data_IF_019184140613
#
_entry.id   IF_019184140613
#
_cell.length_a   1.000
_cell.length_b   1.000
_cell.length_c   1.000
_cell.angle_alpha   90.00
_cell.angle_beta   90.00
_cell.angle_gamma   90.00
#
_symmetry.space_group_name_H-M   'P 1'
#
loop_
_entity.id
_entity.type
_entity.pdbx_description
1 polymer ?
#
# COMPACT_ATOMS: atom_id res chain seq x y z
N UNK A 1 -11.30 -32.91 -11.91
CA UNK A 1 -12.50 -32.23 -12.07
C UNK A 1 -12.46 -31.67 -10.46
N UNK A 2 -12.02 -30.37 -10.21
CA UNK A 2 -12.21 -29.74 -8.96
C UNK A 2 -13.84 -29.58 -8.60
N UNK A 3 -14.17 -30.12 -7.43
CA UNK A 3 -15.19 -29.60 -6.85
C UNK A 3 -15.61 -28.54 -6.26
N UNK A 4 -17.43 -28.27 -6.60
CA UNK A 4 -17.76 -27.21 -5.95
C UNK A 4 -17.80 -26.83 -5.10
N UNK A 5 -17.46 -27.51 -3.70
CA UNK A 5 -17.03 -27.03 -2.49
C UNK A 5 -15.64 -26.45 -2.58
N UNK A 6 -14.62 -27.56 -3.25
CA UNK A 6 -12.67 -26.83 -3.81
C UNK A 6 -12.86 -25.06 -4.37
N UNK A 7 -14.16 -24.98 -5.00
CA UNK A 7 -13.62 -23.86 -5.64
C UNK A 7 -14.38 -22.95 -5.01
N UNK A 8 -15.45 -23.11 -4.01
CA UNK A 8 -15.74 -22.13 -2.79
C UNK A 8 -14.83 -21.77 -1.89
N UNK A 9 -14.08 -23.10 -1.31
CA UNK A 9 -12.95 -22.67 -0.52
C UNK A 9 -11.82 -22.22 -0.94
N UNK A 10 -11.35 -21.84 -2.71
CA UNK A 10 -10.67 -20.82 -2.86
C UNK A 10 -11.36 -19.11 -2.92
N UNK A 11 -12.46 -19.69 -3.06
CA UNK A 11 -13.05 -18.21 -3.18
C UNK A 11 -13.16 -17.77 -2.01
N UNK A 12 -13.43 -18.15 -0.77
CA UNK A 12 -12.89 -17.86 0.52
C UNK A 12 -11.69 -17.34 0.88
N UNK A 13 -11.10 -18.17 0.46
CA UNK A 13 -9.47 -17.61 0.82
C UNK A 13 -9.14 -16.35 0.00
N UNK A 14 -9.39 -16.23 -1.24
CA UNK A 14 -9.22 -15.29 -1.23
C UNK A 14 -9.90 -13.64 -1.29
N UNK A 15 -11.29 -14.28 -0.61
CA UNK A 15 -11.66 -13.25 0.13
C UNK A 15 -11.80 -12.87 1.11
N UNK A 16 -10.88 -13.52 2.29
CA UNK A 16 -10.47 -13.42 3.18
C UNK A 16 -9.08 -12.86 3.28
N UNK A 17 -8.14 -12.72 2.48
CA UNK A 17 -6.79 -11.82 2.01
C UNK A 17 -7.25 -10.64 1.48
N UNK A 18 -8.22 -10.53 0.46
CA UNK A 18 -9.13 -9.58 0.18
C UNK A 18 -9.54 -8.28 1.86
N UNK A 19 -10.55 -9.06 2.01
CA UNK A 19 -11.21 -8.65 3.23
C UNK A 19 -9.73 -7.84 4.56
N UNK A 20 -8.69 -9.07 4.51
CA UNK A 20 -8.01 -8.46 5.45
C UNK A 20 -7.31 -6.88 5.44
N UNK A 21 -6.44 -7.07 3.94
CA UNK A 21 -6.13 -5.77 3.33
C UNK A 21 -6.83 -4.70 3.21
N UNK A 22 -8.25 -4.72 3.26
CA UNK A 22 -9.05 -3.83 3.12
C UNK A 22 -10.07 -3.70 4.62
N UNK A 23 -9.72 -4.29 5.17
CA UNK A 23 -10.89 -4.27 6.72
C UNK A 23 -9.81 -3.90 7.90
N UNK A 24 -9.22 -4.57 7.84
CA UNK A 24 -8.00 -4.15 8.91
C UNK A 24 -7.45 -2.79 8.96
N UNK A 25 -6.95 -1.95 7.94
CA UNK A 25 -7.12 -0.61 7.88
C UNK A 25 -7.58 0.84 8.57
N UNK A 26 -8.42 0.16 7.59
CA UNK A 26 -10.17 1.30 8.17
C UNK A 26 -10.39 0.85 9.33
N UNK A 27 -10.83 -0.37 10.23
CA UNK A 27 -11.56 -0.75 10.73
C UNK A 27 -10.90 0.35 12.51
N UNK A 28 -12.29 0.30 13.18
CA UNK A 28 -11.25 1.24 14.44
C UNK A 28 -13.00 1.03 15.13
N UNK A 29 -13.36 1.37 16.62
CA UNK A 29 -14.06 0.71 17.61
C UNK A 29 -14.00 1.83 18.62
N UNK A 30 -14.42 3.04 18.37
CA UNK A 30 -15.42 3.80 19.59
C UNK A 30 -15.85 3.58 20.60
N UNK A 31 -16.15 2.22 20.60
CA UNK A 31 -16.38 1.73 21.85
C UNK A 31 -16.12 0.99 23.18
N UNK A 32 -14.81 0.60 22.56
CA UNK A 32 -14.08 -0.07 22.94
C UNK A 32 -12.48 0.98 23.91
N UNK A 33 -12.73 0.48 24.54
CA UNK A 33 -11.52 0.99 25.45
C UNK A 33 -10.84 1.17 25.01
N UNK A 34 -10.13 0.84 24.28
CA UNK A 34 -8.73 0.62 23.83
C UNK A 34 -9.14 0.77 21.97
N UNK A 35 -9.91 1.98 21.57
CA UNK A 35 -10.53 2.01 20.00
C UNK A 35 -9.50 1.37 18.90
N UNK A 36 -8.38 1.25 19.04
CA UNK A 36 -7.26 0.94 17.34
C UNK A 36 -6.90 -0.03 18.00
N UNK A 37 -6.13 -0.63 18.70
CA UNK A 37 -5.41 -2.13 18.15
C UNK A 37 -6.45 -3.48 18.63
N UNK A 38 -6.95 -3.47 19.98
CA UNK A 38 -7.38 -5.18 20.15
C UNK A 38 -8.83 -5.66 19.22
N UNK A 39 -9.60 -4.87 18.74
CA UNK A 39 -10.67 -5.23 18.21
C UNK A 39 -10.00 -5.07 16.74
N UNK A 40 -9.01 -4.74 15.89
CA UNK A 40 -8.59 -5.16 15.09
C UNK A 40 -7.40 -6.05 14.57
N UNK A 41 -6.74 -6.29 15.92
CA UNK A 41 -6.02 -7.91 15.71
C UNK A 41 -7.40 -8.76 16.03
N UNK A 42 -8.05 -8.74 16.30
CA UNK A 42 -9.06 -9.90 17.19
C UNK A 42 -10.14 -10.03 15.32
N UNK A 43 -10.23 -8.88 15.20
CA UNK A 43 -10.81 -9.00 13.36
C UNK A 43 -9.70 -10.01 12.44
N UNK A 44 -8.84 -9.45 12.89
CA UNK A 44 -7.44 -9.98 11.88
C UNK A 44 -7.27 -11.91 12.23
N UNK A 45 -7.51 -11.75 13.75
CA UNK A 45 -7.35 -13.54 14.11
C UNK A 45 -8.63 -14.50 13.40
N UNK A 46 -9.88 -13.51 13.80
CA UNK A 46 -10.87 -13.87 12.96
C UNK A 46 -10.73 -14.48 11.39
N UNK A 47 -10.42 -13.80 10.66
CA UNK A 47 -9.95 -13.71 9.21
C UNK A 47 -8.83 -15.08 9.11
N UNK A 48 -8.10 -14.70 10.07
CA UNK A 48 -6.94 -16.22 10.08
C UNK A 48 -7.64 -17.04 10.51
N UNK A 49 -8.37 -16.91 11.07
CA UNK A 49 -8.89 -18.64 11.72
C UNK A 49 -9.70 -18.98 10.36
N UNK A 50 -10.65 -18.04 9.92
CA UNK A 50 -11.97 -18.57 8.92
C UNK A 50 -11.06 -19.65 7.44
N UNK A 51 -9.91 -18.59 7.15
CA UNK A 51 -8.94 -18.77 5.90
C UNK A 51 -8.36 -20.41 6.27
N UNK A 52 -8.16 -20.56 7.60
CA UNK A 52 -7.47 -22.20 8.17
C UNK A 52 -8.99 -22.85 7.96
N UNK A 53 -9.88 -22.91 8.26
CA UNK A 53 -10.86 -23.51 8.38
C UNK A 53 -11.16 -24.14 6.73
N UNK A 54 -11.24 -23.07 5.92
CA UNK A 54 -11.33 -23.26 4.81
C UNK A 54 -10.30 -23.60 3.82
N UNK A 55 -9.10 -23.33 3.69
CA UNK A 55 -8.10 -24.30 3.55
C UNK A 55 -8.17 -25.68 4.14
N UNK A 56 -8.71 -26.35 5.38
CA UNK A 56 -8.98 -27.45 5.76
C UNK A 56 -9.77 -28.54 5.35
N UNK A 57 -10.72 -27.62 4.74
CA UNK A 57 -11.91 -28.10 4.44
C UNK A 57 -11.49 -28.24 2.89
N UNK A 58 -10.92 -26.99 2.09
CA UNK A 58 -10.83 -27.87 0.24
C UNK A 58 -9.75 -28.78 0.70
N UNK A 59 -8.65 -28.79 1.51
CA UNK A 59 -7.52 -29.32 1.76
C UNK A 59 -8.27 -31.24 1.46
N UNK A 60 -9.37 -31.78 2.50
CA UNK A 60 -10.15 -32.81 3.00
C UNK A 60 -11.02 -32.96 1.25
N UNK A 61 -11.85 -32.35 0.37
CA UNK A 61 -12.39 -32.50 -0.14
C UNK A 61 -11.51 -32.88 -1.43
N UNK A 62 -10.25 -32.07 -2.16
CA UNK A 62 -9.55 -32.72 -2.69
C UNK A 62 -9.23 -34.20 -2.47
N UNK A 63 -9.33 -34.71 -1.79
CA UNK A 63 -8.68 -36.27 -1.69
C UNK A 63 -7.12 -35.96 -0.97
N UNK A 64 -6.66 -34.67 -0.61
CA UNK A 64 -5.41 -34.57 -0.42
C UNK A 64 -4.69 -34.86 0.32
N UNK A 65 -5.45 -35.30 1.48
CA UNK A 65 -4.37 -36.15 2.77
C UNK A 65 -3.77 -37.03 2.08
N UNK A 66 -4.01 -37.98 1.02
CA UNK A 66 -3.54 -39.01 0.47
C UNK A 66 -2.03 -38.40 -0.60
N UNK A 67 -2.80 -36.97 -1.15
CA UNK A 67 -1.16 -35.82 -1.41
C UNK A 67 -0.41 -34.99 -0.65
N UNK A 68 -1.24 -34.87 0.68
CA UNK A 68 0.00 -34.31 1.13
C UNK A 68 1.03 -35.53 1.72
N UNK A 69 0.57 -36.73 1.64
CA UNK A 69 1.73 -37.81 1.93
C UNK A 69 2.07 -37.96 0.65
N UNK A 70 2.10 -37.38 -0.10
CA UNK A 70 2.64 -37.68 -1.69
C UNK A 70 3.06 -36.41 -2.05
N UNK A 71 3.40 -35.45 -1.62
CA UNK A 71 3.81 -33.68 -1.12
C UNK A 71 5.04 -34.24 -0.62
N UNK A 72 5.71 -35.48 -0.20
CA UNK A 72 7.03 -35.03 -0.57
C UNK A 72 7.44 -34.83 -1.71
N UNK A 73 8.39 -33.65 -1.76
CA UNK A 73 8.79 -32.93 -3.18
C UNK A 73 9.29 -34.11 -3.30
N UNK A 74 9.76 -34.25 -4.44
CA UNK A 74 10.47 -35.09 -5.76
C UNK A 74 11.66 -34.62 -5.43
N UNK A 75 12.08 -33.32 -4.81
CA UNK A 75 13.24 -32.81 -3.67
C UNK A 75 12.86 -32.35 -2.68
N UNK A 76 12.99 -32.74 -1.75
CA UNK A 76 12.92 -31.94 -0.11
C UNK A 76 13.67 -30.22 0.10
N UNK A 77 14.61 -30.17 -1.06
CA UNK A 77 15.61 -29.46 -0.98
C UNK A 77 14.79 -28.06 -1.82
N UNK A 78 14.02 -28.51 -2.99
CA UNK A 78 13.35 -27.22 -3.59
C UNK A 78 12.61 -26.41 -2.85
N UNK A 79 11.93 -26.82 -1.82
CA UNK A 79 10.89 -26.19 -1.15
C UNK A 79 11.83 -24.82 -0.53
N UNK A 80 12.99 -25.52 0.45
CA UNK A 80 13.79 -24.20 1.00
C UNK A 80 14.53 -23.63 -0.09
N UNK A 81 14.32 -23.86 -1.43
CA UNK A 81 14.91 -22.55 -2.18
C UNK A 81 13.81 -21.94 -2.85
N UNK A 82 12.47 -22.25 -2.21
CA UNK A 82 11.30 -21.11 -2.50
C UNK A 82 11.91 -19.64 -1.78
N UNK A 83 11.64 -18.19 -1.99
CA UNK A 83 11.87 -17.18 -1.65
C UNK A 83 10.94 -16.93 -0.29
N UNK A 84 11.36 -16.49 0.76
CA UNK A 84 10.77 -16.23 2.02
C UNK A 84 10.12 -17.69 2.78
N UNK A 85 10.49 -18.85 2.30
CA UNK A 85 9.86 -20.02 3.22
C UNK A 85 11.19 -20.05 4.86
N UNK A 86 12.50 -20.05 4.56
CA UNK A 86 13.28 -20.21 5.16
C UNK A 86 13.22 -18.90 6.42
N UNK A 87 13.28 -17.99 5.64
CA UNK A 87 12.90 -16.30 6.72
C UNK A 87 11.15 -16.95 7.57
N UNK A 88 10.60 -17.23 7.18
CA UNK A 88 8.98 -17.57 7.63
C UNK A 88 9.01 -18.48 8.72
N UNK A 89 9.86 -19.85 8.14
CA UNK A 89 9.63 -20.90 9.61
C UNK A 89 10.80 -20.54 10.31
N UNK A 90 12.24 -20.07 10.29
CA UNK A 90 12.41 -18.88 11.23
C UNK A 90 12.29 -18.56 12.08
N UNK A 91 11.49 -17.35 11.46
CA UNK A 91 10.32 -16.72 12.38
C UNK A 91 9.08 -17.23 13.37
N UNK A 92 8.25 -18.20 12.99
CA UNK A 92 7.78 -19.31 13.56
C UNK A 92 8.68 -19.90 14.69
N UNK A 93 9.26 -20.17 14.09
CA UNK A 93 10.43 -20.95 15.41
C UNK A 93 10.96 -20.03 16.81
N UNK A 94 11.31 -18.33 16.05
CA UNK A 94 11.89 -18.07 17.31
C UNK A 94 11.01 -17.68 18.23
N UNK A 95 9.23 -17.30 17.69
CA UNK A 95 8.54 -17.29 18.17
C UNK A 95 7.51 -18.17 19.38
N UNK A 96 7.46 -19.44 18.36
CA UNK A 96 7.52 -20.41 19.38
C UNK A 96 8.54 -20.75 20.50
N UNK A 97 10.07 -20.74 20.48
CA UNK A 97 10.77 -20.24 21.50
C UNK A 97 10.72 -18.98 22.77
N UNK A 98 10.60 -18.45 21.98
CA UNK A 98 10.65 -17.38 22.76
C UNK A 98 8.73 -17.30 23.76
N UNK A 99 7.86 -17.92 22.96
CA UNK A 99 6.82 -17.91 24.15
C UNK A 99 7.32 -19.16 25.04
N UNK A 100 7.56 -20.21 24.62
CA UNK A 100 7.69 -21.60 25.49
C UNK A 100 8.84 -21.04 27.03
N UNK A 101 9.64 -20.30 26.13
CA UNK A 101 11.01 -19.77 27.71
C UNK A 101 10.12 -18.73 27.97
N UNK A 102 9.40 -18.23 28.16
CA UNK A 102 8.75 -16.70 28.49
C UNK A 102 8.55 -17.13 29.97
N UNK A 103 8.64 -15.79 30.91
CA UNK A 103 8.40 -15.49 31.84
C UNK A 103 6.73 -15.47 32.24
N UNK A 104 6.00 -15.22 30.95
CA UNK A 104 4.63 -15.17 31.56
C UNK A 104 4.53 -15.52 29.79
N UNK A 105 3.62 -16.99 29.82
CA UNK A 105 3.68 -17.74 28.26
C UNK A 105 2.31 -17.47 28.14
N UNK A 106 1.01 -16.96 29.13
CA UNK A 106 0.11 -16.33 28.22
C UNK A 106 0.02 -15.05 28.03
N UNK A 107 0.88 -14.20 28.42
CA UNK A 107 1.06 -13.17 28.22
C UNK A 107 1.84 -13.12 26.51
N UNK A 108 3.03 -13.76 26.22
CA UNK A 108 3.75 -13.85 25.10
C UNK A 108 2.80 -14.51 24.46
N UNK A 109 1.57 -15.57 24.82
CA UNK A 109 0.81 -16.17 23.30
C UNK A 109 -0.32 -15.05 23.37
N UNK A 110 -0.90 -14.55 24.12
CA UNK A 110 -2.00 -13.84 23.41
C UNK A 110 -1.89 -12.66 23.44
N UNK A 111 -0.55 -12.07 24.07
CA UNK A 111 -0.01 -10.61 23.81
C UNK A 111 -1.09 -10.03 25.10
N UNK A 112 -0.36 -8.79 25.81
CA UNK A 112 -1.25 -7.95 26.48
C UNK A 112 -2.70 -7.29 26.06
N UNK A 113 -3.46 -7.28 27.10
CA UNK A 113 -4.83 -7.10 27.10
C UNK A 113 -5.02 -5.75 26.00
N UNK A 114 -4.25 -4.97 26.17
CA UNK A 114 -4.27 -3.46 25.82
C UNK A 114 -3.65 -3.68 24.12
N UNK A 115 -3.24 -4.78 23.91
CA UNK A 115 -2.52 -4.49 22.60
C UNK A 115 -2.80 -6.03 21.49
N UNK A 116 -2.79 -6.66 22.34
CA UNK A 116 -3.09 -8.32 21.55
C UNK A 116 -1.52 -8.58 21.09
N UNK A 117 -0.67 -8.05 20.90
CA UNK A 117 0.27 -8.02 20.21
C UNK A 117 1.18 -9.65 20.58
N UNK A 118 0.68 -10.58 20.64
CA UNK A 118 1.08 -12.43 21.08
C UNK A 118 1.68 -13.16 19.72
N UNK A 119 2.01 -13.92 20.14
CA UNK A 119 2.45 -15.24 19.27
C UNK A 119 1.64 -15.60 18.42
N UNK A 120 0.32 -16.05 18.83
CA UNK A 120 -1.17 -15.84 18.19
C UNK A 120 -1.29 -14.56 16.92
N UNK A 121 -1.02 -13.44 17.14
CA UNK A 121 -1.50 -12.51 16.51
C UNK A 121 0.02 -12.88 15.36
N UNK A 122 0.99 -12.85 15.57
CA UNK A 122 1.89 -12.84 14.73
C UNK A 122 1.46 -14.20 13.09
N UNK A 123 1.16 -15.60 14.42
CA UNK A 123 1.00 -16.59 13.48
C UNK A 123 -0.64 -15.98 12.72
N UNK A 124 -1.22 -15.24 13.25
CA UNK A 124 -2.41 -15.25 12.28
C UNK A 124 -1.71 -14.32 10.65
N UNK A 125 -0.93 -13.33 10.89
CA UNK A 125 -0.22 -12.59 9.78
C UNK A 125 0.52 -13.32 9.30
N UNK A 126 1.25 -14.68 9.76
CA UNK A 126 1.70 -15.65 9.09
C UNK A 126 0.80 -16.62 8.41
N UNK A 127 -0.21 -17.10 8.40
CA UNK A 127 -1.57 -17.72 8.33
C UNK A 127 -1.98 -16.82 6.31
N UNK A 128 -1.96 -15.87 6.85
CA UNK A 128 -2.75 -15.09 5.49
C UNK A 128 -2.04 -14.51 4.46
N UNK A 129 -0.72 -14.41 5.09
CA UNK A 129 0.81 -14.77 4.24
C UNK A 129 0.82 -15.66 3.38
N UNK A 130 1.26 -16.80 4.27
CA UNK A 130 0.67 -18.57 4.10
C UNK A 130 -0.15 -18.65 2.54
N UNK A 131 -1.54 -18.48 2.67
CA UNK A 131 -2.55 -18.53 1.87
C UNK A 131 -3.04 -17.66 0.82
N UNK A 132 -2.41 -16.12 0.88
CA UNK A 132 -1.72 -15.15 -0.32
C UNK A 132 -1.02 -16.01 -0.94
N UNK A 133 0.30 -16.59 -0.24
CA UNK A 133 1.63 -16.94 -1.20
C UNK A 133 0.44 -18.25 -2.05
N UNK A 134 -0.10 -19.00 -1.36
CA UNK A 134 -0.95 -20.26 -1.96
C UNK A 134 -1.44 -20.02 -2.77
N UNK A 135 -2.43 -18.71 -2.78
CA UNK A 135 -3.46 -19.17 -3.83
C UNK A 135 -3.37 -17.84 -5.05
N UNK A 136 -2.25 -17.03 -4.59
CA UNK A 136 -2.23 -16.33 -5.90
C UNK A 136 -1.30 -16.73 -7.46
N UNK A 137 -1.90 -17.31 -8.06
CA UNK A 137 -1.63 -17.60 -9.36
C UNK A 137 -1.46 -16.75 -10.66
N UNK A 138 -2.90 -16.18 -10.91
CA UNK A 138 -2.88 -15.21 -12.46
C UNK A 138 -2.64 -13.49 -11.83
N UNK A 139 -1.98 -12.95 -12.61
CA UNK A 139 -2.21 -11.72 -12.83
C UNK A 139 -3.40 -10.63 -12.09
N UNK A 140 -3.79 -11.52 -12.41
CA UNK A 140 -5.61 -10.54 -11.90
C UNK A 140 -5.65 -10.70 -10.35
N UNK A 141 -5.19 -11.28 -9.74
CA UNK A 141 -5.28 -11.44 -8.49
C UNK A 141 -4.70 -10.57 -7.84
N UNK A 142 -3.09 -9.98 -8.45
CA UNK A 142 -2.35 -9.20 -8.17
C UNK A 142 -2.64 -7.83 -8.46
N UNK A 143 -3.39 -7.64 -9.54
CA UNK A 143 -3.96 -6.55 -9.51
C UNK A 143 -5.40 -6.34 -8.54
N UNK A 144 -5.98 -7.19 -8.07
CA UNK A 144 -6.95 -7.30 -6.87
C UNK A 144 -6.52 -6.87 -5.65
N UNK A 145 -5.27 -7.12 -5.19
CA UNK A 145 -4.66 -7.55 -3.89
C UNK A 145 -4.00 -5.54 -4.20
N UNK A 146 -3.24 -4.87 -5.37
CA UNK A 146 -2.90 -3.85 -5.31
C UNK A 146 -4.11 -2.69 -5.16
N UNK A 147 -5.18 -3.06 -6.26
CA UNK A 147 -6.48 -2.38 -6.11
C UNK A 147 -7.27 -2.01 -4.78
N UNK A 148 -6.90 -3.04 -4.07
CA UNK A 148 -7.90 -3.28 -2.61
C UNK A 148 -7.14 -2.51 -1.91
N UNK A 149 -5.65 -2.90 -2.12
CA UNK A 149 -4.42 -1.81 -0.78
C UNK A 149 -5.04 -0.79 -0.97
N UNK A 150 -4.95 0.07 -2.94
CA UNK A 150 -5.30 1.45 -3.19
C UNK A 150 -6.36 1.74 -2.30
N UNK A 151 -7.25 1.26 -2.50
CA UNK A 151 -9.05 1.63 -1.95
C UNK A 151 -8.81 2.00 -0.59
N UNK A 152 -8.57 0.79 0.01
CA UNK A 152 -8.35 0.87 1.43
C UNK A 152 -7.79 1.70 2.20
N UNK A 153 -6.81 2.45 1.26
CA UNK A 153 -5.99 3.84 1.77
C UNK A 153 -6.27 5.13 1.67
N UNK A 154 -7.80 5.17 0.58
CA UNK A 154 -8.36 6.28 0.59
C UNK A 154 -9.01 7.08 1.61
N UNK A 155 -9.82 5.93 2.51
CA UNK A 155 -10.59 6.51 3.50
C UNK A 155 -9.70 7.28 4.83
N UNK A 156 -8.73 5.54 4.65
CA UNK A 156 -7.39 6.08 5.84
C UNK A 156 -6.78 7.65 6.00
N UNK A 157 -6.47 8.16 4.79
CA UNK A 157 -5.96 9.03 4.17
C UNK A 157 -6.54 10.64 4.46
N UNK A 158 -8.30 10.02 3.90
CA UNK A 158 -9.15 11.15 4.11
C UNK A 158 -9.82 11.85 5.33
N UNK A 159 -9.64 10.52 6.04
CA UNK A 159 -10.16 10.86 7.70
C UNK A 159 -8.41 11.77 8.50
N UNK A 160 -7.43 11.26 7.96
CA UNK A 160 -6.24 12.06 8.23
C UNK A 160 -6.38 13.68 8.26
N UNK A 161 -6.79 13.54 6.90
CA UNK A 161 -7.12 14.77 6.25
C UNK A 161 -8.47 15.64 7.48
N UNK A 162 -9.60 15.20 7.46
CA UNK A 162 -10.36 15.66 8.28
C UNK A 162 -9.79 16.31 9.54
N UNK A 163 -9.08 15.04 10.25
CA UNK A 163 -8.31 15.89 11.73
C UNK A 163 -7.80 17.06 11.14
N UNK A 164 -6.86 17.16 10.39
CA UNK A 164 -5.93 18.19 10.16
C UNK A 164 -6.66 19.23 9.96
N UNK A 165 -7.63 19.37 9.25
CA UNK A 165 -8.56 20.63 9.29
C UNK A 165 -9.41 20.61 10.29
N UNK A 166 -9.73 19.90 11.31
CA UNK A 166 -10.34 20.38 12.32
C UNK A 166 -11.96 19.60 12.20
N UNK A 167 -11.83 19.05 11.52
CA UNK A 167 -13.58 18.56 11.37
C UNK A 167 -13.49 16.92 11.48
N UNK A 168 -12.75 16.42 12.69
CA UNK A 168 -13.20 15.19 13.68
C UNK A 168 -13.89 15.55 14.74
N UNK A 169 -14.92 15.08 14.63
CA UNK A 169 -16.24 15.06 15.47
C UNK A 169 -15.99 13.83 16.91
N UNK A 170 -14.91 13.24 16.49
CA UNK A 170 -14.30 12.35 18.08
C UNK A 170 -13.30 13.20 18.74
N UNK A 171 -13.47 12.77 19.96
CA UNK A 171 -12.50 13.47 21.29
C UNK A 171 -11.19 12.47 21.41
N UNK A 172 -10.11 12.76 20.79
CA UNK A 172 -9.39 12.33 20.54
C UNK A 172 -8.35 12.76 21.84
N UNK A 173 -7.80 11.98 22.80
CA UNK A 173 -7.05 12.98 23.79
C UNK A 173 -5.48 13.08 22.58
N UNK A 174 -4.89 14.76 22.41
CA UNK A 174 -3.86 14.74 21.78
C UNK A 174 -4.22 15.74 20.38
N UNK A 175 -3.36 16.26 20.58
CA UNK A 175 -3.80 17.46 19.43
C UNK A 175 -3.39 16.84 17.78
N UNK A 176 -4.51 16.09 17.06
CA UNK A 176 -4.46 15.31 16.08
C UNK A 176 -4.55 16.25 15.23
N UNK A 177 -4.82 17.62 14.62
CA UNK A 177 -4.74 18.72 14.25
C UNK A 177 -3.30 19.32 13.57
N UNK A 178 -2.00 19.14 14.64
CA UNK A 178 -1.04 19.42 14.15
C UNK A 178 -0.10 18.01 13.62
N UNK A 179 -0.65 16.87 14.06
CA UNK A 179 -0.27 15.66 13.91
C UNK A 179 -0.82 14.45 13.78
N UNK A 180 -1.38 14.32 12.84
CA UNK A 180 -2.60 13.68 11.76
C UNK A 180 -2.23 12.29 13.01
N UNK A 181 -3.10 11.58 13.53
CA UNK A 181 -2.77 10.06 13.87
C UNK A 181 -4.10 8.99 12.55
N UNK A 182 -5.13 9.59 12.51
CA UNK A 182 -5.72 9.08 11.66
C UNK A 182 -7.01 8.00 12.50
N UNK A 183 -7.34 7.04 12.04
CA UNK A 183 -8.35 6.14 12.30
C UNK A 183 -6.96 4.67 13.05
N UNK A 184 -5.58 4.91 12.93
CA UNK A 184 -4.77 4.34 13.46
C UNK A 184 -3.65 4.81 14.67
N UNK A 185 -4.35 5.86 15.45
CA UNK A 185 -4.41 6.24 16.52
C UNK A 185 -3.08 6.61 17.02
N UNK A 186 -1.59 6.65 15.99
CA UNK A 186 -0.61 7.07 15.79
C UNK A 186 0.02 7.47 14.77
N UNK A 187 0.32 8.59 14.53
CA UNK A 187 1.37 9.20 13.57
C UNK A 187 1.88 8.82 12.79
N UNK A 188 2.64 7.62 13.36
CA UNK A 188 3.72 7.45 13.06
C UNK A 188 3.36 6.02 12.54
N UNK A 189 2.31 5.42 12.69
CA UNK A 189 1.16 3.89 11.89
C UNK A 189 0.80 4.20 10.47
N UNK A 190 0.09 5.86 10.55
CA UNK A 190 -0.70 6.23 9.70
C UNK A 190 -0.12 6.17 8.37
N UNK A 191 1.28 7.22 8.44
CA UNK A 191 2.23 7.28 7.76
C UNK A 191 3.17 6.31 7.25
N UNK A 192 3.35 4.74 8.52
CA UNK A 192 4.05 3.81 7.92
C UNK A 192 2.92 2.92 6.96
N UNK A 193 1.74 2.80 7.27
CA UNK A 193 1.16 2.11 6.10
C UNK A 193 0.32 3.25 5.00
N UNK A 194 0.96 4.33 5.12
CA UNK A 194 0.47 4.96 3.85
C UNK A 194 1.78 4.69 2.94
N UNK A 195 3.09 4.98 3.49
CA UNK A 195 4.24 4.74 2.57
C UNK A 195 4.61 3.28 2.24
N UNK A 196 3.43 2.36 2.63
CA UNK A 196 3.48 1.35 1.91
C UNK A 196 2.43 0.68 0.12
N UNK A 197 1.59 1.71 0.88
CA UNK A 197 0.55 1.94 -0.65
C UNK A 197 1.61 2.61 -1.84
N UNK A 198 1.76 3.83 -1.31
CA UNK A 198 2.24 4.77 -2.55
C UNK A 198 3.08 4.08 -3.46
N UNK A 199 3.85 3.35 -3.91
CA UNK A 199 4.37 2.75 -4.51
C UNK A 199 3.40 1.69 -5.29
N UNK A 200 2.25 1.43 -4.94
CA UNK A 200 1.68 0.28 -5.96
C UNK A 200 0.59 1.60 -6.27
N UNK A 201 0.39 2.60 -5.97
CA UNK A 201 -0.25 4.07 -6.13
C UNK A 201 0.43 4.66 -7.50
N UNK A 202 1.70 4.46 -7.57
CA UNK A 202 3.05 5.02 -8.90
C UNK A 202 2.72 4.09 -9.51
N UNK A 203 2.57 3.11 -9.72
CA UNK A 203 2.60 1.74 -10.31
C UNK A 203 1.71 1.88 -11.34
N UNK A 204 0.08 2.32 -10.72
CA UNK A 204 -0.81 2.52 -11.57
C UNK A 204 -1.09 3.67 -12.07
N UNK A 205 -0.28 4.76 -11.59
CA UNK A 205 -0.22 5.77 -12.76
C UNK A 205 0.43 5.74 -13.45
N UNK A 206 1.91 5.18 -13.61
CA UNK A 206 2.64 4.25 -14.51
C UNK A 206 1.78 3.82 -15.81
N UNK A 207 1.07 2.66 -15.24
CA UNK A 207 0.60 1.89 -15.71
C UNK A 207 -0.93 2.49 -17.23
N UNK A 208 -1.38 3.29 -15.91
CA UNK A 208 -2.82 4.60 -16.67
C UNK A 208 -1.89 5.91 -17.59
N UNK A 209 -0.67 6.00 -17.69
CA UNK A 209 0.07 7.03 -18.42
C UNK A 209 -0.03 6.02 -19.10
N UNK A 210 0.86 4.68 -19.52
CA UNK A 210 1.70 4.28 -20.13
C UNK A 210 0.38 3.85 -21.57
N UNK A 211 -0.75 3.49 -21.01
CA UNK A 211 -1.95 3.37 -21.65
C UNK A 211 -2.25 4.53 -22.57
N UNK A 212 -2.29 5.61 -22.02
CA UNK A 212 -3.19 7.17 -22.48
C UNK A 212 -2.10 7.35 -24.09
N UNK A 213 -0.62 6.80 -23.59
CA UNK A 213 0.91 7.32 -24.82
C UNK A 213 1.48 6.09 -25.81
N UNK A 214 0.67 4.65 -25.40
CA UNK A 214 0.18 3.67 -26.38
C UNK A 214 -0.49 3.71 -27.54
N UNK A 215 -1.97 4.28 -26.82
CA UNK A 215 -3.23 4.25 -27.68
C UNK A 215 -3.10 5.62 -28.71
N UNK A 216 -3.61 5.31 -30.04
CA UNK A 216 -3.89 6.47 -31.23
C UNK A 216 -5.05 7.41 -31.01
N UNK A 217 -5.75 6.55 -29.63
CA UNK A 217 -7.18 7.34 -29.55
C UNK A 217 -7.26 7.67 -27.98
N UNK A 218 -7.24 8.84 -27.45
CA UNK A 218 -6.94 9.02 -26.18
C UNK A 218 -8.22 8.85 -25.90
N UNK A 219 -8.58 7.25 -24.70
CA UNK A 219 -9.83 7.35 -24.16
C UNK A 219 -10.29 8.21 -22.59
N UNK A 220 -11.49 8.97 -22.87
CA UNK A 220 -11.67 9.87 -21.57
C UNK A 220 -11.53 8.98 -20.10
N UNK A 221 -12.38 7.73 -20.59
CA UNK A 221 -11.71 6.50 -18.90
C UNK A 221 -10.10 6.70 -18.47
N UNK A 222 -9.52 6.19 -19.85
CA UNK A 222 -8.16 5.96 -19.44
C UNK A 222 -7.48 7.69 -18.31
N UNK A 223 -7.92 8.87 -19.07
CA UNK A 223 -7.48 9.77 -18.47
C UNK A 223 -8.55 10.54 -17.14
N UNK A 224 -9.41 9.90 -16.91
CA UNK A 224 -10.05 10.03 -15.85
C UNK A 224 -9.37 9.16 -15.23
N UNK A 225 -8.96 7.71 -15.14
CA UNK A 225 -8.14 6.29 -14.29
C UNK A 225 -7.14 7.27 -13.71
N UNK A 226 -6.27 7.60 -14.73
CA UNK A 226 -5.00 8.44 -14.82
C UNK A 226 -5.01 9.16 -13.73
N UNK A 227 -6.04 10.55 -13.81
CA UNK A 227 -6.33 11.35 -12.75
C UNK A 227 -7.07 10.96 -11.38
N UNK A 228 -7.89 10.25 -11.19
CA UNK A 228 -7.95 9.48 -10.08
C UNK A 228 -6.88 8.60 -8.88
N UNK A 229 -5.95 8.39 -9.58
CA UNK A 229 -5.08 7.55 -9.20
C UNK A 229 -3.80 9.30 -8.84
N UNK A 230 -3.84 9.60 -9.26
CA UNK A 230 -3.10 10.51 -9.32
C UNK A 230 -3.69 11.79 -7.63
N UNK A 231 -5.25 12.12 -7.96
CA UNK A 231 -5.88 12.54 -6.90
C UNK A 231 -5.30 11.44 -5.45
N UNK A 232 -5.83 10.20 -5.31
CA UNK A 232 -5.54 8.92 -4.65
C UNK A 232 -4.19 9.61 -4.22
N UNK A 233 -3.22 9.78 -4.86
CA UNK A 233 -1.68 9.68 -4.62
C UNK A 233 -1.42 11.49 -3.61
N UNK A 234 -2.13 12.21 -4.22
CA UNK A 234 -1.85 13.79 -3.59
C UNK A 234 -2.43 13.25 -1.63
N UNK A 235 -3.72 12.85 -1.55
CA UNK A 235 -3.93 12.71 -0.78
C UNK A 235 -3.56 11.65 0.40
N UNK A 236 -2.53 10.87 0.22
CA UNK A 236 -1.80 10.45 0.74
C UNK A 236 -0.24 10.93 0.98
N UNK A 237 0.05 11.52 -0.07
CA UNK A 237 1.15 12.38 0.39
C UNK A 237 1.41 13.59 1.71
N UNK A 238 -0.10 14.08 1.43
CA UNK A 238 -0.39 15.39 2.06
C UNK A 238 -0.28 14.75 3.67
N UNK A 239 -1.33 13.89 3.94
CA UNK A 239 -2.00 12.75 5.06
C UNK A 239 -0.17 12.39 5.81
N UNK A 240 0.50 11.95 4.89
CA UNK A 240 2.13 11.31 5.36
C UNK A 240 3.15 12.67 5.55
N UNK A 241 2.68 14.17 4.96
CA UNK A 241 2.72 14.86 5.53
C UNK A 241 2.69 15.51 6.94
N UNK A 242 1.44 16.11 7.19
CA UNK A 242 1.04 16.14 8.14
C UNK A 242 1.14 15.32 9.52
N UNK A 243 1.52 13.95 8.97
CA UNK A 243 1.73 13.24 10.14
C UNK A 243 2.89 13.50 10.91
N UNK A 244 3.75 14.61 10.50
CA UNK A 244 5.05 14.81 11.03
C UNK A 244 6.13 13.78 11.68
N UNK A 245 6.32 12.35 10.70
CA UNK A 245 6.62 11.50 11.27
C UNK A 245 7.84 11.59 10.75
N UNK A 246 8.98 11.43 11.09
CA UNK A 246 10.07 11.86 10.44
C UNK A 246 10.57 10.51 9.81
N UNK A 247 10.38 8.91 10.46
CA UNK A 247 10.83 7.97 9.98
C UNK A 247 10.14 7.63 8.74
N UNK A 248 8.59 7.58 8.97
CA UNK A 248 8.27 7.02 7.71
C UNK A 248 8.36 8.22 6.62
N UNK A 249 8.92 9.55 7.06
CA UNK A 249 9.12 10.21 5.68
C UNK A 249 10.58 9.41 4.92
N UNK A 250 11.35 9.64 6.12
CA UNK A 250 12.53 9.08 5.21
C UNK A 250 12.62 7.17 4.16
N UNK A 251 11.27 7.03 5.09
CA UNK A 251 10.73 5.52 4.41
C UNK A 251 10.39 5.77 3.19
N UNK A 252 9.69 6.79 2.74
CA UNK A 252 9.20 7.26 1.33
C UNK A 252 10.37 7.76 0.81
N UNK A 253 10.98 8.44 0.93
CA UNK A 253 12.20 9.21 0.30
C UNK A 253 12.84 7.58 -0.32
N UNK A 254 13.36 6.97 0.61
CA UNK A 254 14.21 5.13 0.57
C UNK A 254 12.69 4.74 -0.40
N UNK A 255 11.60 4.26 -0.66
CA UNK A 255 10.87 3.60 -1.45
C UNK A 255 10.59 4.52 -2.58
N UNK A 256 10.82 5.68 -2.71
CA UNK A 256 10.90 6.39 -3.90
C UNK A 256 11.88 5.86 -4.82
N UNK A 257 13.37 5.98 -4.45
CA UNK A 257 14.34 6.00 -4.64
C UNK A 257 14.38 4.54 -5.34
N UNK A 258 14.05 3.34 -4.41
CA UNK A 258 14.04 1.89 -4.59
C UNK A 258 13.36 2.14 -6.23
N UNK A 259 11.49 2.50 -5.99
CA UNK A 259 10.57 2.39 -7.28
C UNK A 259 11.51 3.18 -7.84
N UNK A 260 11.75 4.06 -8.15
CA UNK A 260 12.38 4.86 -9.45
C UNK A 260 13.94 4.35 -10.33
N UNK A 261 14.53 3.45 -8.97
CA UNK A 261 15.45 2.06 -10.02
C UNK A 261 14.84 0.86 -10.56
N UNK A 262 14.29 0.78 -9.85
CA UNK A 262 13.31 -0.63 -10.23
C UNK A 262 12.51 0.06 -12.00
N UNK A 263 11.87 0.86 -12.03
CA UNK A 263 11.24 1.74 -12.99
C UNK A 263 12.28 1.62 -14.43
N UNK A 264 13.44 2.05 -14.23
CA UNK A 264 14.35 2.18 -14.58
C UNK A 264 14.94 1.48 -15.66
N UNK A 265 14.92 0.40 -14.47
CA UNK A 265 15.63 -0.99 -14.95
C UNK A 265 14.00 -1.37 -15.97
N UNK A 266 13.23 -1.42 -15.94
CA UNK A 266 12.31 -1.96 -16.46
C UNK A 266 11.67 -1.19 -17.51
N UNK A 267 11.90 -0.05 -17.67
CA UNK A 267 12.09 1.17 -19.25
C UNK A 267 13.27 0.96 -20.05
N UNK A 268 14.32 0.14 -19.82
CA UNK A 268 16.00 0.54 -20.51
C UNK A 268 15.14 -0.27 -22.39
N UNK A 269 14.01 -0.46 -22.61
CA UNK A 269 13.87 -1.05 -24.06
C UNK A 269 13.03 -0.14 -24.48
N UNK A 270 11.98 0.90 -23.41
CA UNK A 270 11.01 1.68 -23.99
C UNK A 270 10.97 2.34 -24.82
N UNK A 271 12.52 2.92 -25.42
CA UNK A 271 12.58 4.19 -26.23
C UNK A 271 12.20 4.42 -27.61
N UNK A 272 10.99 4.76 -27.99
CA UNK A 272 10.60 4.90 -29.60
C UNK A 272 9.64 6.21 -30.02
N UNK A 273 10.27 6.54 -30.99
CA UNK A 273 9.90 7.69 -31.75
C UNK A 273 8.28 7.99 -31.99
N UNK A 274 7.53 8.98 -31.12
CA UNK A 274 6.14 9.58 -31.32
C UNK A 274 6.43 10.97 -30.87
N UNK A 275 6.69 12.10 -31.59
CA UNK A 275 7.36 13.52 -31.10
C UNK A 275 6.17 14.49 -30.97
N UNK A 276 5.03 14.29 -31.44
CA UNK A 276 4.20 15.68 -31.49
C UNK A 276 3.02 15.71 -30.23
N UNK A 277 2.75 14.82 -30.39
CA UNK A 277 1.29 14.25 -29.24
C UNK A 277 1.61 14.35 -28.00
N UNK A 278 3.18 14.22 -27.47
CA UNK A 278 3.63 14.05 -26.14
C UNK A 278 3.95 15.09 -25.35
N UNK A 279 4.03 16.10 -26.41
CA UNK A 279 4.38 17.43 -26.03
C UNK A 279 3.19 17.92 -25.51
N UNK A 280 1.98 17.83 -25.99
CA UNK A 280 0.99 18.79 -26.17
C UNK A 280 0.56 17.79 -24.56
N UNK A 281 0.96 16.43 -24.03
CA UNK A 281 0.27 15.54 -23.34
C UNK A 281 1.26 16.53 -21.55
N UNK A 282 2.33 16.65 -22.22
CA UNK A 282 3.28 16.83 -21.15
C UNK A 282 2.35 18.61 -20.43
N UNK A 283 2.51 19.10 -21.31
CA UNK A 283 1.81 20.30 -21.29
C UNK A 283 0.35 20.02 -20.28
N UNK A 284 -0.46 19.21 -20.93
CA UNK A 284 -1.61 18.57 -20.41
C UNK A 284 -1.76 18.34 -18.57
N UNK A 285 -0.19 17.40 -18.60
CA UNK A 285 0.11 17.62 -17.33
C UNK A 285 0.50 18.67 -16.34
N UNK A 286 1.01 19.62 -17.13
CA UNK A 286 1.29 21.18 -16.20
C UNK A 286 -0.01 21.87 -16.11
N UNK A 287 -1.15 21.62 -16.53
CA UNK A 287 -2.70 22.55 -16.25
C UNK A 287 -3.00 21.96 -14.80
N UNK A 288 -3.24 20.86 -13.92
CA UNK A 288 -3.34 21.12 -13.02
C UNK A 288 -2.65 21.77 -12.14
N UNK A 289 -0.63 22.15 -12.27
CA UNK A 289 -0.12 23.19 -11.22
C UNK A 289 -0.51 24.30 -11.33
N UNK A 290 -1.01 24.62 -13.42
CA UNK A 290 -1.09 26.00 -13.31
C UNK A 290 -2.52 26.22 -12.60
N UNK A 291 -3.74 25.39 -12.99
CA UNK A 291 -4.66 25.68 -11.98
C UNK A 291 -4.75 26.02 -10.63
N UNK A 292 -3.97 25.04 -10.06
CA UNK A 292 -3.41 25.28 -8.58
C UNK A 292 -2.96 26.48 -8.18
N UNK A 293 -1.64 26.90 -9.16
CA UNK A 293 -1.08 28.16 -8.64
C UNK A 293 -2.79 29.31 -9.28
N UNK A 294 -3.18 29.59 -10.09
CA UNK A 294 -4.14 30.21 -10.46
C UNK A 294 -5.59 30.03 -9.37
N UNK A 295 -5.77 29.29 -8.81
CA UNK A 295 -6.61 29.05 -7.90
C UNK A 295 -6.68 29.42 -6.14
N UNK A 296 -4.72 29.54 -6.12
CA UNK A 296 -4.04 29.69 -5.03
C UNK A 296 -4.87 30.74 -3.87
N UNK A 297 -5.18 31.86 -4.46
CA UNK A 297 -4.98 33.15 -3.81
C UNK A 297 -7.34 32.73 -3.01
N UNK A 298 -7.80 32.14 -3.80
CA UNK A 298 -9.29 31.77 -3.69
C UNK A 298 -9.37 31.06 -2.63
N UNK A 299 -8.51 29.45 -2.71
CA UNK A 299 -8.25 28.29 -2.02
C UNK A 299 -7.60 29.19 -0.22
N UNK A 300 -7.03 30.23 -0.23
CA UNK A 300 -6.18 30.94 0.57
C UNK A 300 -7.58 31.94 1.39
N UNK A 301 -7.87 32.14 0.58
CA UNK A 301 -9.33 33.51 1.17
C UNK A 301 -9.95 32.22 1.86
N UNK A 302 -10.40 30.68 1.36
CA UNK A 302 -11.60 30.34 1.74
C UNK A 302 -10.93 29.40 2.62
N UNK A 303 -9.97 28.76 2.66
CA UNK A 303 -9.71 27.46 3.84
C UNK A 303 -7.93 27.77 4.38
N UNK A 304 -7.38 29.11 4.31
CA UNK A 304 -6.51 29.60 4.64
C UNK A 304 -5.32 29.30 3.85
N UNK A 305 -4.10 29.69 4.12
CA UNK A 305 -2.55 30.27 3.63
C UNK A 305 -1.85 28.77 3.35
N UNK A 306 -2.23 28.51 4.51
CA UNK A 306 -1.21 27.05 4.67
C UNK A 306 -1.80 25.90 4.17
N UNK A 307 -2.90 25.90 3.91
CA UNK A 307 -3.81 24.83 3.23
C UNK A 307 -3.80 25.17 1.78
N UNK A 308 -3.91 26.11 1.28
CA UNK A 308 -3.74 26.73 -0.14
C UNK A 308 -2.10 26.52 -0.66
N UNK A 309 -1.03 26.66 -0.10
CA UNK A 309 -0.08 26.78 -0.16
C UNK A 309 0.02 25.01 0.26
N UNK A 310 0.13 23.77 0.54
CA UNK A 310 0.66 22.70 1.02
C UNK A 310 -0.69 21.86 -0.29
N UNK A 311 -1.95 22.12 -0.78
CA UNK A 311 -2.67 21.62 -1.95
C UNK A 311 -1.83 22.41 -3.17
N UNK A 312 -0.94 23.54 -3.65
CA UNK A 312 -0.62 24.13 -4.36
C UNK A 312 1.20 22.94 -4.43
N UNK A 313 1.66 23.07 -3.36
CA UNK A 313 2.68 22.11 -3.46
C UNK A 313 2.28 20.87 -3.79
N UNK A 314 1.39 19.87 -3.30
CA UNK A 314 1.28 18.42 -3.13
C UNK A 314 0.93 18.82 -4.89
N UNK A 315 0.26 19.70 -5.73
CA UNK A 315 -0.27 19.23 -7.36
C UNK A 315 0.82 19.97 -8.33
N UNK A 316 1.98 20.46 -7.69
CA UNK A 316 3.45 20.64 -8.52
C UNK A 316 3.98 19.92 -8.43
N UNK A 317 4.20 18.80 -7.11
CA UNK A 317 5.02 17.56 -6.88
C UNK A 317 4.32 16.61 -7.90
N UNK A 318 3.27 16.30 -7.63
CA UNK A 318 2.70 15.54 -8.43
C UNK A 318 2.65 16.01 -10.13
N UNK A 319 2.42 17.21 -10.88
CA UNK A 319 2.98 17.51 -11.59
C UNK A 319 4.08 17.27 -12.25
N UNK A 320 5.39 17.57 -11.55
CA UNK A 320 6.55 17.06 -11.70
C UNK A 320 6.91 15.70 -11.76
N UNK A 321 6.24 14.63 -11.22
CA UNK A 321 6.32 13.66 -11.14
C UNK A 321 5.99 13.02 -12.55
N UNK A 322 4.67 13.16 -12.75
CA UNK A 322 4.34 12.60 -13.89
C UNK A 322 4.71 13.47 -15.12
N UNK A 323 5.34 14.06 -15.24
CA UNK A 323 6.70 15.03 -16.37
C UNK A 323 7.55 14.40 -16.37
N UNK A 324 7.51 13.73 -15.36
CA UNK A 324 9.10 13.12 -15.14
C UNK A 324 8.82 11.60 -15.92
N UNK A 325 7.94 10.99 -15.41
CA UNK A 325 7.26 9.81 -15.70
C UNK A 325 7.62 9.96 -17.45
N UNK A 326 6.56 11.34 -18.17
CA UNK A 326 6.31 10.99 -19.19
C UNK A 326 7.96 10.79 -20.15
N UNK A 327 8.79 11.90 -19.20
CA UNK A 327 9.84 12.57 -20.00
C UNK A 327 11.22 11.21 -20.29
N UNK A 328 10.99 10.23 -19.21
CA UNK A 328 11.15 9.06 -19.06
C UNK A 328 10.71 7.95 -20.29
N UNK A 329 10.00 7.66 -20.27
CA UNK A 329 8.97 7.16 -21.07
C UNK A 329 9.03 7.36 -22.67
N UNK A 330 10.24 8.72 -22.84
CA UNK A 330 10.19 9.12 -24.34
C UNK A 330 11.95 9.53 -24.40
N UNK A 331 12.61 9.71 -23.45
CA UNK A 331 14.07 10.69 -24.17
C UNK A 331 14.67 9.01 -23.98
N UNK A 332 14.17 7.86 -23.20
CA UNK A 332 15.13 6.76 -23.48
C UNK A 332 15.86 6.79 -21.89
N UNK A 333 16.77 5.52 -21.34
CA UNK A 333 17.38 5.69 -20.53
C UNK A 333 18.29 6.38 -20.33
N UNK A 334 19.07 7.27 -21.40
CA UNK A 334 20.09 8.66 -20.20
C UNK A 334 19.74 9.28 -19.66
N UNK A 335 18.33 10.05 -20.38
CA UNK A 335 17.63 10.96 -19.74
C UNK A 335 16.68 10.85 -17.71
N UNK A 336 17.10 9.29 -18.05
CA UNK A 336 16.36 8.84 -16.61
C UNK A 336 17.84 9.34 -15.75
N UNK A 337 18.84 8.55 -16.10
CA UNK A 337 19.83 9.11 -15.29
C UNK A 337 19.76 10.58 -14.81
N UNK A 338 19.62 11.28 -15.63
CA UNK A 338 20.17 12.80 -15.39
C UNK A 338 18.79 13.23 -14.41
N UNK A 339 17.51 12.70 -14.86
CA UNK A 339 16.56 13.02 -13.84
C UNK A 339 16.99 12.54 -12.45
N UNK A 340 17.00 11.29 -13.07
CA UNK A 340 17.68 10.87 -11.27
C UNK A 340 18.40 11.55 -9.90
N UNK A 341 19.70 11.60 -11.01
CA UNK A 341 20.71 12.54 -10.02
C UNK A 341 19.58 13.90 -9.83
N UNK A 342 19.27 14.29 -10.53
CA UNK A 342 18.41 15.80 -9.68
C UNK A 342 17.52 15.51 -8.54
N UNK A 343 16.60 14.28 -9.10
CA UNK A 343 15.77 14.34 -7.79
C UNK A 343 16.40 13.83 -6.24
N UNK A 344 17.47 12.65 -6.54
CA UNK A 344 18.58 12.67 -5.87
C UNK A 344 19.19 13.76 -5.11
N UNK A 345 19.91 15.21 -5.90
CA UNK A 345 20.27 16.19 -5.17
C UNK A 345 19.40 16.94 -4.89
N UNK A 346 18.20 16.91 -4.90
CA UNK A 346 16.74 17.63 -4.32
C UNK A 346 16.52 17.52 -3.33
N UNK A 347 16.18 15.92 -3.44
CA UNK A 347 15.74 14.89 -1.77
C UNK A 347 17.09 15.65 -0.95
N UNK A 348 18.62 15.49 -1.13
CA UNK A 348 19.72 15.57 -0.20
C UNK A 348 19.57 17.21 0.24
N UNK A 349 19.20 17.91 -0.79
CA UNK A 349 19.23 19.49 -0.67
C UNK A 349 17.80 19.72 0.39
N UNK A 350 17.00 18.93 0.11
CA UNK A 350 15.70 19.25 1.29
C UNK A 350 16.00 18.68 2.62
N UNK A 351 16.82 17.50 2.63
CA UNK A 351 16.93 17.27 4.13
C UNK A 351 18.25 17.54 5.27
N UNK A 352 18.95 18.34 4.72
CA UNK A 352 19.99 19.39 4.82
C UNK A 352 19.02 20.20 5.40
#
# INVERSE_FOLDING_TARGET
MESRLSRWCDGLLEAGWLVAILAIPIFFNIHSERVFEPDKLALLRSIALVMVAAWLVGLIDRRGWRDVARLRPSDPAAVWHRPLVLPVVALVLVYALATLFSIAPRVSWAGSYQRLQGTYTTLSYIVIFAMMAATIRTPQQVRRVVSTAIVASIPVALYGLLQHFGHDPLPWGGNVQDRVAGNMGNAIFIAAYLIMVVPLTLARIVDAVGAILGDDRLSAADVARAAAYLFILAIQLLTIYWSGSRGPLIGLAVGLFSFTLVLLVSLRGAGGERRGRDTLFGLALLLPAVLALLLSPVVSATVGPAVAFSFFMGVVVLSVVAIFILVTLRRGWRWLWLAWIALTVFMAGWLL
#
